data_IF_011288292090
#
_entry.id   IF_011288292090
#
_cell.length_a   1.000
_cell.length_b   1.000
_cell.length_c   1.000
_cell.angle_alpha   90.00
_cell.angle_beta   90.00
_cell.angle_gamma   90.00
#
_symmetry.space_group_name_H-M   'P 1'
#
loop_
_entity.id
_entity.type
_entity.pdbx_description
1 polymer ?
#
# COMPACT_ATOMS: atom_id res chain seq x y z
N UNK A 1 -59.85 -0.70 -52.32
CA UNK A 1 -60.47 0.68 -51.27
C UNK A 1 -59.72 0.53 -49.78
N UNK A 2 -59.20 1.50 -49.70
CA UNK A 2 -59.22 2.47 -48.66
C UNK A 2 -58.00 1.62 -47.34
N UNK A 3 -57.42 2.37 -47.04
CA UNK A 3 -56.43 2.51 -45.81
C UNK A 3 -57.17 2.83 -44.73
N UNK A 4 -56.96 3.44 -43.47
CA UNK A 4 -55.59 4.02 -43.14
C UNK A 4 -55.10 3.16 -41.50
N UNK A 5 -53.21 3.64 -41.73
CA UNK A 5 -53.20 4.12 -40.55
C UNK A 5 -53.37 3.42 -39.08
N UNK A 6 -52.21 2.91 -38.31
CA UNK A 6 -51.94 3.91 -36.92
C UNK A 6 -50.02 3.38 -37.05
N UNK A 7 -49.44 4.18 -36.55
CA UNK A 7 -48.34 4.18 -35.91
C UNK A 7 -48.33 4.39 -34.16
N UNK A 8 -47.46 3.59 -33.77
CA UNK A 8 -47.42 3.69 -32.28
C UNK A 8 -45.44 2.91 -32.53
N UNK A 9 -44.55 4.20 -32.31
CA UNK A 9 -43.38 4.02 -32.12
C UNK A 9 -43.15 4.42 -30.17
N UNK A 10 -42.94 3.39 -29.53
CA UNK A 10 -42.68 3.99 -28.24
C UNK A 10 -40.99 3.62 -28.11
N UNK A 11 -40.38 4.54 -27.53
CA UNK A 11 -38.80 4.45 -27.25
C UNK A 11 -38.77 4.02 -26.01
N UNK A 12 -38.51 2.94 -25.91
CA UNK A 12 -37.68 1.76 -24.54
C UNK A 12 -36.45 2.96 -24.54
N UNK A 13 -36.18 3.77 -23.90
CA UNK A 13 -34.76 4.67 -23.27
C UNK A 13 -34.23 3.80 -22.01
N UNK A 14 -33.34 2.74 -21.87
CA UNK A 14 -33.40 2.49 -20.94
C UNK A 14 -31.81 2.84 -21.02
N UNK A 15 -31.91 3.94 -19.61
CA UNK A 15 -31.14 4.72 -18.88
C UNK A 15 -29.46 3.72 -18.33
N UNK A 16 -28.75 3.35 -19.24
CA UNK A 16 -27.50 2.59 -17.97
C UNK A 16 -26.70 3.58 -16.93
N UNK A 17 -27.02 3.67 -15.76
CA UNK A 17 -26.56 4.00 -14.84
C UNK A 17 -25.30 3.78 -14.18
N UNK A 18 -24.05 3.83 -14.92
CA UNK A 18 -23.06 2.65 -14.55
C UNK A 18 -22.32 3.81 -12.72
N UNK A 19 -23.13 3.92 -12.39
CA UNK A 19 -22.43 3.95 -10.87
C UNK A 19 -21.16 3.91 -10.77
N UNK A 20 -20.14 4.91 -11.44
CA UNK A 20 -18.86 4.62 -11.10
C UNK A 20 -18.71 4.76 -9.19
N UNK A 21 -18.46 3.69 -8.87
CA UNK A 21 -17.55 3.17 -7.37
C UNK A 21 -16.16 3.64 -7.83
N UNK A 22 -15.82 5.29 -7.25
CA UNK A 22 -14.20 5.42 -6.92
C UNK A 22 -14.39 5.11 -6.07
N UNK A 23 -13.35 4.54 -5.48
CA UNK A 23 -12.85 3.93 -4.32
C UNK A 23 -11.48 5.53 -4.04
N UNK A 24 -12.43 6.59 -3.80
CA UNK A 24 -11.52 7.71 -3.74
C UNK A 24 -11.62 7.94 -2.67
N UNK A 25 -11.65 7.60 -1.29
CA UNK A 25 -12.01 8.29 0.54
C UNK A 25 -10.73 7.87 1.19
N UNK A 26 -9.20 7.56 0.83
CA UNK A 26 -8.11 7.62 1.52
C UNK A 26 -7.94 9.41 1.97
N UNK A 27 -7.70 9.87 3.10
CA UNK A 27 -7.49 10.97 3.41
C UNK A 27 -5.91 10.95 3.93
N UNK A 28 -4.95 11.81 3.17
CA UNK A 28 -3.71 12.06 3.48
C UNK A 28 -3.50 11.78 4.90
N UNK A 29 -2.50 10.39 5.65
CA UNK A 29 -2.90 10.65 7.10
C UNK A 29 -4.03 10.09 7.72
N UNK A 30 -4.52 9.40 7.69
CA UNK A 30 -5.47 8.40 8.07
C UNK A 30 -4.94 7.29 8.72
N UNK A 31 -4.70 7.38 10.17
CA UNK A 31 -4.77 5.98 11.09
C UNK A 31 -5.71 5.19 10.40
N UNK A 32 -5.33 3.50 9.50
CA UNK A 32 -6.62 3.07 9.33
C UNK A 32 -7.25 2.42 10.69
N UNK A 33 -8.10 2.49 11.40
CA UNK A 33 -9.51 1.86 12.56
C UNK A 33 -8.65 0.25 12.54
N UNK A 34 -8.21 0.44 14.22
CA UNK A 34 -7.84 -0.72 14.86
C UNK A 34 -8.83 -1.42 15.19
N UNK A 35 -8.88 -2.55 14.84
CA UNK A 35 -9.33 -3.98 15.60
C UNK A 35 -8.49 -4.73 15.51
N UNK A 36 -7.38 -4.59 17.02
CA UNK A 36 -6.39 -5.35 17.40
C UNK A 36 -4.87 -5.72 16.50
N UNK A 37 -4.47 -4.44 15.85
CA UNK A 37 -2.99 -4.67 15.19
C UNK A 37 -2.37 -4.41 16.32
N UNK A 38 -1.59 -5.39 16.66
CA UNK A 38 -0.08 -4.85 17.31
C UNK A 38 0.29 -3.79 16.41
N UNK A 39 1.41 -2.50 16.47
CA UNK A 39 1.92 -2.05 16.15
C UNK A 39 0.85 -0.77 14.98
N UNK A 40 1.93 0.27 14.75
CA UNK A 40 0.41 1.70 14.02
C UNK A 40 0.81 1.18 12.60
N UNK A 41 0.26 1.76 11.38
CA UNK A 41 0.31 1.35 10.37
C UNK A 41 -0.36 3.16 9.82
N UNK A 42 0.86 3.08 8.50
CA UNK A 42 0.06 4.88 8.10
C UNK A 42 0.36 4.51 6.31
N UNK A 43 -0.61 5.25 5.85
CA UNK A 43 -0.77 5.35 3.94
C UNK A 43 0.14 6.70 3.73
N UNK A 44 1.50 6.48 3.03
CA UNK A 44 1.82 7.54 2.41
C UNK A 44 1.58 8.09 1.09
N UNK A 45 0.88 8.48 0.70
CA UNK A 45 0.46 9.40 -0.31
C UNK A 45 0.86 10.67 -1.02
N UNK A 46 2.28 11.41 -0.19
CA UNK A 46 2.51 12.73 -0.91
C UNK A 46 4.03 12.07 -1.45
N UNK A 47 3.74 12.34 -2.67
CA UNK A 47 4.62 12.01 -3.78
C UNK A 47 6.33 12.29 -3.50
N UNK A 48 6.54 13.26 -2.70
CA UNK A 48 8.05 13.21 -2.02
C UNK A 48 8.22 12.21 -1.22
N UNK A 49 6.94 12.53 -0.27
CA UNK A 49 7.73 11.62 1.19
C UNK A 49 7.81 10.14 0.74
N UNK A 50 6.60 9.94 -0.13
CA UNK A 50 6.55 8.65 -1.04
C UNK A 50 7.89 7.96 -1.47
N UNK A 51 8.45 8.96 -2.27
CA UNK A 51 10.27 8.22 -3.24
C UNK A 51 10.70 8.70 -1.80
N UNK A 52 10.41 9.25 -0.48
CA UNK A 52 11.75 9.20 0.37
C UNK A 52 11.47 7.56 0.72
N UNK A 53 10.43 7.28 1.12
CA UNK A 53 10.40 5.88 1.81
C UNK A 53 10.86 4.68 1.43
N UNK A 54 10.88 5.20 -0.38
CA UNK A 54 11.51 3.92 -0.85
C UNK A 54 13.09 4.39 -1.53
N UNK A 55 13.50 5.26 -0.88
CA UNK A 55 14.53 5.33 -0.95
C UNK A 55 15.93 5.36 0.14
N UNK A 56 15.68 3.94 0.45
CA UNK A 56 16.22 3.12 0.84
C UNK A 56 18.03 3.04 1.21
N UNK A 57 18.71 3.29 2.09
CA UNK A 57 20.18 3.44 1.76
C UNK A 57 20.80 1.46 2.28
N UNK A 58 20.34 1.21 2.74
CA UNK A 58 21.20 -0.34 3.39
C UNK A 58 20.47 -1.63 3.05
N UNK A 59 19.34 -1.61 2.41
CA UNK A 59 18.23 -2.60 1.69
C UNK A 59 17.72 -2.45 0.42
N UNK A 60 17.64 -3.68 -0.47
CA UNK A 60 16.61 -2.98 -1.99
C UNK A 60 15.35 -2.75 -2.13
N UNK A 61 15.23 -1.95 -2.46
CA UNK A 61 13.45 -1.76 -3.26
C UNK A 61 13.26 -1.19 -4.04
N UNK A 62 12.31 -1.51 -4.71
CA UNK A 62 11.59 -1.06 -5.96
C UNK A 62 12.18 0.90 -5.99
N UNK A 63 12.10 1.31 -5.43
CA UNK A 63 12.66 2.67 -5.94
C UNK A 63 13.70 3.25 -5.72
N UNK A 64 14.77 1.73 -5.76
CA UNK A 64 16.56 2.32 -6.11
C UNK A 64 16.82 1.68 -7.11
N UNK A 65 16.05 1.35 -8.03
CA UNK A 65 16.02 0.95 -9.44
C UNK A 65 15.70 1.97 -10.23
N UNK A 66 15.95 2.61 -11.07
CA UNK A 66 15.92 3.65 -12.11
C UNK A 66 14.90 3.03 -12.90
N UNK A 67 13.60 3.66 -13.00
CA UNK A 67 12.64 4.04 -13.57
C UNK A 67 11.78 2.47 -13.74
N UNK A 68 12.12 1.88 -12.51
CA UNK A 68 10.99 0.34 -11.95
C UNK A 68 10.38 1.04 -11.62
N UNK A 69 9.94 2.07 -10.59
CA UNK A 69 8.68 2.71 -10.18
C UNK A 69 8.53 3.71 -11.23
N UNK A 70 7.26 3.68 -12.00
CA UNK A 70 6.55 4.43 -12.94
C UNK A 70 5.58 5.20 -12.64
N UNK A 71 5.05 5.65 -11.32
CA UNK A 71 3.95 5.92 -10.65
C UNK A 71 3.70 5.86 -9.44
N UNK A 72 2.85 6.74 -8.26
CA UNK A 72 2.45 6.92 -6.76
C UNK A 72 0.66 6.58 -6.96
N UNK A 73 0.67 5.53 -6.22
CA UNK A 73 -0.63 5.57 -6.33
C UNK A 73 -1.04 5.80 -4.47
N UNK A 74 -2.76 5.80 -3.89
CA UNK A 74 -3.22 5.30 -2.84
C UNK A 74 -3.99 4.71 -2.10
N UNK A 75 -3.50 3.23 -1.71
CA UNK A 75 -3.72 2.16 -1.55
C UNK A 75 -5.48 2.43 -0.79
N UNK A 76 -6.14 1.73 -0.90
CA UNK A 76 -7.76 1.67 -0.37
C UNK A 76 -7.56 1.15 0.78
N UNK A 77 -8.50 1.37 1.91
CA UNK A 77 -8.65 0.90 2.87
C UNK A 77 -8.91 -0.43 2.72
N UNK A 78 -9.60 -1.54 1.93
CA UNK A 78 -9.87 -2.49 1.78
C UNK A 78 -8.29 -3.64 1.38
N UNK A 79 -7.22 -2.53 0.34
CA UNK A 79 -6.19 -3.16 0.23
C UNK A 79 -5.18 -3.27 1.51
N UNK A 80 -5.06 -2.44 2.25
CA UNK A 80 -4.79 -2.02 3.34
C UNK A 80 -5.23 -3.53 4.33
N UNK A 81 -5.93 -3.60 4.67
CA UNK A 81 -7.06 -4.51 5.44
C UNK A 81 -6.42 -6.03 4.65
N UNK A 82 -6.45 -6.20 3.18
CA UNK A 82 -5.90 -7.52 2.91
C UNK A 82 -4.40 -7.87 2.67
N UNK A 83 -3.34 -6.35 2.89
CA UNK A 83 -1.86 -6.89 2.75
C UNK A 83 -1.91 -7.20 4.71
N UNK A 84 -2.41 -6.52 5.44
CA UNK A 84 -2.11 -7.15 6.88
C UNK A 84 -3.09 -7.58 7.42
N UNK A 85 -3.63 -8.37 6.83
CA UNK A 85 -4.28 -9.99 7.12
C UNK A 85 -2.97 -10.98 6.32
N UNK A 86 -2.38 -10.63 5.91
CA UNK A 86 -1.30 -11.90 4.91
C UNK A 86 0.11 -11.42 5.65
N UNK A 87 0.08 -10.33 6.94
CA UNK A 87 1.39 -10.58 7.56
C UNK A 87 1.85 -12.00 8.49
N UNK A 88 1.10 -12.42 9.05
CA UNK A 88 1.16 -13.23 9.59
C UNK A 88 2.07 -14.71 9.12
N UNK A 89 1.55 -14.20 7.66
CA UNK A 89 2.59 -15.76 6.49
C UNK A 89 4.13 -14.86 6.38
N UNK A 90 4.29 -13.98 6.91
CA UNK A 90 5.75 -13.63 6.92
C UNK A 90 6.72 -14.09 8.16
N UNK A 91 6.13 -14.58 9.57
CA UNK A 91 6.47 -14.89 10.34
C UNK A 91 7.73 -15.93 10.35
N UNK A 92 7.94 -16.59 9.03
CA UNK A 92 8.63 -17.68 9.04
C UNK A 92 9.97 -16.59 9.02
N UNK A 93 9.98 -15.73 8.35
CA UNK A 93 10.70 -15.09 7.98
C UNK A 93 11.59 -13.35 8.87
N UNK A 94 10.31 -12.71 9.05
CA UNK A 94 9.89 -11.87 10.27
C UNK A 94 9.27 -12.16 11.38
N UNK A 95 10.25 -12.70 12.81
CA UNK A 95 9.01 -13.12 13.85
C UNK A 95 8.37 -11.49 13.93
N UNK A 96 7.22 -11.92 14.71
CA UNK A 96 6.54 -11.27 14.73
C UNK A 96 5.98 -9.86 13.85
N UNK A 97 6.16 -10.04 12.71
CA UNK A 97 5.91 -9.11 11.55
C UNK A 97 4.71 -8.40 12.16
N UNK A 98 3.36 -8.74 12.82
CA UNK A 98 2.71 -7.65 12.86
C UNK A 98 3.01 -6.67 14.41
N UNK A 99 3.97 -6.72 14.92
CA UNK A 99 4.27 -6.12 16.06
C UNK A 99 4.78 -4.65 15.20
N UNK A 100 5.39 -4.59 14.64
CA UNK A 100 6.35 -3.43 13.90
C UNK A 100 5.30 -2.42 13.35
N UNK A 101 5.93 -1.40 13.70
CA UNK A 101 5.07 -0.15 13.24
C UNK A 101 5.99 0.13 11.97
N UNK A 102 4.74 0.29 11.43
CA UNK A 102 4.74 0.39 9.22
C UNK A 102 4.37 1.60 8.61
N UNK A 103 4.37 1.89 7.31
CA UNK A 103 4.41 2.89 6.28
C UNK A 103 3.98 2.11 5.31
N UNK A 104 3.23 2.34 4.62
CA UNK A 104 2.31 2.06 2.88
C UNK A 104 2.16 3.07 2.02
N UNK A 105 2.84 2.64 1.38
CA UNK A 105 3.29 3.45 -0.44
C UNK A 105 2.63 2.55 -1.28
N UNK A 106 2.18 2.75 -2.32
CA UNK A 106 1.42 2.39 -3.57
C UNK A 106 2.01 2.98 -4.37
N UNK A 107 2.89 2.14 -4.97
CA UNK A 107 3.57 1.87 -6.52
C UNK A 107 3.10 1.61 -7.80
N UNK A 108 3.37 1.92 -9.03
CA UNK A 108 2.90 1.42 -10.03
C UNK A 108 4.17 1.25 -10.62
N UNK A 109 4.75 -0.37 -10.83
CA UNK A 109 5.65 -1.00 -11.49
C UNK A 109 5.29 -2.01 -12.26
N UNK A 110 6.35 -2.34 -13.39
CA UNK A 110 6.13 -3.50 -14.69
C UNK A 110 4.09 -3.25 -14.58
N UNK A 111 3.73 -2.24 -14.90
CA UNK A 111 2.47 -2.10 -15.37
C UNK A 111 1.04 -2.50 -14.44
N UNK A 112 1.71 -2.82 -13.06
CA UNK A 112 1.14 -3.26 -12.06
C UNK A 112 0.98 -2.30 -10.58
N UNK A 113 0.40 -2.27 -9.89
CA UNK A 113 -0.31 -1.81 -8.75
C UNK A 113 0.45 -2.97 -7.90
N UNK A 114 1.39 -2.10 -6.99
CA UNK A 114 1.85 -2.60 -5.90
C UNK A 114 2.09 -1.98 -4.40
N UNK A 115 1.82 -2.31 -3.29
CA UNK A 115 2.14 -2.12 -2.10
C UNK A 115 3.40 -2.08 -1.38
N UNK A 116 4.32 -1.19 -1.54
CA UNK A 116 5.90 -1.21 -0.40
C UNK A 116 4.90 -0.95 0.78
N UNK A 117 5.92 -2.17 1.54
CA UNK A 117 5.85 -2.08 3.25
C UNK A 117 7.32 -1.94 3.91
N UNK A 118 7.26 -0.35 4.31
CA UNK A 118 8.47 -0.48 5.09
C UNK A 118 8.25 0.37 6.99
N UNK A 119 8.47 -1.37 7.57
CA UNK A 119 8.50 -1.49 8.95
C UNK A 119 9.18 -1.32 9.48
N UNK A 120 8.86 -1.23 10.81
CA UNK A 120 10.04 -0.35 11.81
C UNK A 120 9.85 -0.45 13.24
N UNK A 121 11.02 -0.41 14.17
CA UNK A 121 10.20 -0.06 15.57
C UNK A 121 11.68 1.56 16.03
N UNK A 122 10.37 2.52 16.47
CA UNK A 122 11.07 3.04 16.68
C UNK A 122 12.10 3.44 18.22
N UNK A 123 12.37 3.72 18.84
CA UNK A 123 12.97 4.25 20.30
C UNK A 123 11.71 5.11 21.06
N UNK A 124 11.15 4.81 22.01
CA UNK A 124 10.49 5.61 22.69
C UNK A 124 10.90 6.79 22.51
N UNK A 125 9.74 8.31 22.75
CA UNK A 125 10.41 9.73 22.57
C UNK A 125 10.78 10.22 21.33
N UNK A 126 11.57 9.31 19.93
CA UNK A 126 11.53 9.51 18.63
C UNK A 126 11.21 10.88 17.82
N UNK A 127 11.48 12.02 18.06
CA UNK A 127 10.80 13.19 17.20
C UNK A 127 10.48 13.39 15.56
N UNK A 128 9.73 12.30 15.71
CA UNK A 128 9.68 11.41 13.94
C UNK A 128 8.33 11.05 13.88
N UNK A 129 7.44 12.10 13.31
CA UNK A 129 5.62 11.31 12.85
C UNK A 129 6.03 10.70 11.46
N UNK A 130 5.54 9.50 11.68
CA UNK A 130 5.76 8.58 10.62
C UNK A 130 4.27 8.77 9.50
N UNK A 131 3.69 9.91 9.75
CA UNK A 131 2.60 10.21 8.91
C UNK A 131 3.10 11.23 7.73
N UNK A 132 4.11 11.82 8.52
CA UNK A 132 4.71 12.80 7.88
C UNK A 132 5.88 13.04 6.94
N UNK A 133 6.57 12.19 7.56
CA UNK A 133 8.17 11.84 7.48
C UNK A 133 8.88 10.47 7.34
N UNK A 134 9.52 9.95 6.04
CA UNK A 134 9.72 9.04 5.87
C UNK A 134 10.81 8.71 7.03
N UNK A 135 10.60 7.07 7.12
CA UNK A 135 11.32 6.50 8.04
C UNK A 135 12.49 5.80 7.23
N UNK A 136 13.68 6.59 7.55
CA UNK A 136 14.66 5.65 7.17
C UNK A 136 15.74 5.69 7.73
N UNK A 137 16.28 4.90 7.90
CA UNK A 137 17.57 4.01 9.27
C UNK A 137 18.31 3.36 8.56
N UNK A 138 19.60 3.58 8.22
CA UNK A 138 20.86 2.74 7.81
C UNK A 138 21.40 2.22 8.87
N UNK A 139 21.47 0.37 8.15
CA UNK A 139 21.90 -0.43 9.77
C UNK A 139 21.33 -0.65 10.83
N UNK A 140 20.11 -1.01 10.63
CA UNK A 140 19.02 -0.92 11.94
C UNK A 140 19.16 -2.63 11.77
N UNK A 141 19.24 -3.20 11.10
CA UNK A 141 19.51 -4.75 11.01
C UNK A 141 17.74 -5.33 10.93
N UNK A 142 17.36 -6.52 11.45
CA UNK A 142 16.04 -7.07 11.59
C UNK A 142 15.04 -6.33 12.57
N UNK A 143 15.40 -4.87 12.94
CA UNK A 143 14.55 -4.24 13.44
C UNK A 143 13.85 -3.57 12.46
N UNK A 144 14.62 -3.33 11.30
CA UNK A 144 13.83 -2.26 10.04
C UNK A 144 13.80 -3.47 8.88
N UNK A 145 12.19 -3.48 7.95
CA UNK A 145 12.51 -4.21 7.15
C UNK A 145 11.29 -4.17 5.81
N UNK A 146 11.20 -4.37 4.85
CA UNK A 146 10.32 -3.82 3.94
C UNK A 146 10.09 -5.34 3.23
N UNK A 147 9.14 -5.30 2.31
CA UNK A 147 8.44 -6.13 1.49
C UNK A 147 7.53 -5.34 0.37
N UNK A 148 6.90 -6.04 -0.69
CA UNK A 148 6.39 -5.48 -1.50
C UNK A 148 4.99 -6.80 -1.43
N UNK A 149 3.81 -6.04 -1.75
CA UNK A 149 2.65 -6.96 -1.72
C UNK A 149 2.05 -6.54 -2.98
N UNK A 150 1.31 -7.26 -3.22
CA UNK A 150 0.77 -7.66 -4.47
C UNK A 150 -0.69 -7.38 -4.12
N UNK A 151 -1.93 -6.65 -4.34
CA UNK A 151 -3.41 -6.52 -4.05
C UNK A 151 -3.96 -7.48 -5.00
N UNK A 152 -3.46 -7.74 -5.98
CA UNK A 152 -4.61 -8.48 -7.24
C UNK A 152 -3.92 -10.05 -6.93
N UNK A 153 -2.81 -10.23 -6.44
CA UNK A 153 -2.76 -11.71 -5.80
C UNK A 153 -2.91 -11.93 -4.42
N UNK A 154 -2.74 -11.03 -3.50
CA UNK A 154 -2.63 -11.22 -2.01
C UNK A 154 -1.54 -11.62 -1.24
N UNK A 155 -0.37 -11.50 -2.25
CA UNK A 155 0.97 -11.83 -1.82
C UNK A 155 2.15 -11.11 -1.91
N UNK A 156 2.89 -11.59 -0.75
CA UNK A 156 4.68 -11.02 -0.21
C UNK A 156 5.22 -11.00 -1.09
N UNK A 157 6.34 -10.62 -1.92
CA UNK A 157 7.70 -10.78 -2.10
C UNK A 157 8.66 -9.65 -1.58
N UNK A 158 9.98 -10.10 -1.82
CA UNK A 158 11.10 -8.91 -1.83
C UNK A 158 11.14 -8.49 -0.32
N UNK A 159 11.52 -9.59 0.58
CA UNK A 159 11.53 -9.53 1.87
C UNK A 159 12.99 -9.03 2.35
N UNK A 160 13.26 -7.46 2.49
CA UNK A 160 14.53 -7.18 2.64
C UNK A 160 14.39 -6.47 3.89
N UNK A 161 15.99 -6.57 5.01
CA UNK A 161 16.36 -6.26 6.44
C UNK A 161 16.99 -5.13 5.61
N UNK A 162 17.23 -4.03 6.89
CA UNK A 162 18.72 -3.08 6.93
C UNK A 162 19.63 -3.39 7.27
N UNK A 163 20.02 -4.45 6.72
CA UNK A 163 21.64 -5.05 7.29
C UNK A 163 21.06 -6.51 7.90
N UNK A 164 21.52 -8.06 8.14
CA UNK A 164 22.23 -9.03 8.59
C UNK A 164 21.06 -9.19 9.63
N UNK A 165 20.37 -10.15 10.45
CA UNK A 165 19.58 -9.84 12.08
C UNK A 165 21.16 -9.81 12.82
N UNK A 166 20.93 -9.67 13.66
CA UNK A 166 22.03 -9.33 14.72
C UNK A 166 21.87 -10.54 15.09
N UNK A 167 23.18 -11.61 15.33
CA UNK A 167 22.86 -12.91 16.18
C UNK A 167 22.56 -14.12 15.44
N UNK A 168 23.35 -14.77 14.71
CA UNK A 168 23.24 -16.60 14.79
C UNK A 168 24.65 -16.12 15.53
#
# INVERSE_FOLDING_TARGET
>A
MNRPLSRAVLPLALAALAAACTPANVRPGASVPTAVKTGQSWVVTRPVIAAQVLDTCSRSSPGREAGAVTGYWAPSRQQVEQLEAQLPRLEAQVPNAADFDRQYVGIEMGGRQVIYLNAFHLPDGADIDPSRDAIRVCDGGAQFWGAVFDPATGTFSDVQFNGPPKGR
#
